data_IF_968750382154
#
_entry.id   IF_968750382154
#
_cell.length_a   1.000
_cell.length_b   1.000
_cell.length_c   1.000
_cell.angle_alpha   90.00
_cell.angle_beta   90.00
_cell.angle_gamma   90.00
#
_symmetry.space_group_name_H-M   'P 1'
#
loop_
_entity.id
_entity.type
_entity.pdbx_description
1 polymer ?
#
# COMPACT_ATOMS: atom_id res chain seq x y z
N UNK A 1 5.50 -14.87 20.49
CA UNK A 1 4.51 -15.80 20.19
C UNK A 1 3.55 -14.63 21.65
N UNK A 2 2.92 -14.66 21.17
CA UNK A 2 2.47 -13.85 22.83
C UNK A 2 0.87 -14.67 23.23
N UNK A 3 0.17 -15.33 23.93
CA UNK A 3 -0.48 -15.83 24.76
C UNK A 3 -1.85 -15.34 24.33
N UNK A 4 -2.88 -16.02 24.56
CA UNK A 4 -3.96 -15.22 23.91
C UNK A 4 -4.27 -14.77 25.28
N UNK A 5 -4.58 -14.63 26.25
CA UNK A 5 -4.87 -14.11 27.50
C UNK A 5 -3.68 -12.57 27.52
N UNK A 6 -4.37 -11.54 26.91
CA UNK A 6 -4.59 -10.17 26.80
C UNK A 6 -3.78 -9.52 26.08
N UNK A 7 -3.56 -9.96 24.52
CA UNK A 7 -2.58 -9.21 23.95
C UNK A 7 -4.12 -8.38 22.87
N UNK A 8 -3.64 -7.05 21.73
CA UNK A 8 -4.49 -6.48 21.33
C UNK A 8 -4.44 -7.32 19.93
N UNK A 9 -5.18 -7.85 19.19
CA UNK A 9 -5.14 -8.45 17.87
C UNK A 9 -5.72 -7.43 16.59
N UNK A 10 -5.57 -8.13 15.98
CA UNK A 10 -6.12 -7.56 14.22
C UNK A 10 -7.62 -7.49 14.21
N UNK A 11 -7.88 -8.74 14.76
CA UNK A 11 -9.32 -8.65 14.18
C UNK A 11 -10.08 -8.19 15.80
N UNK A 12 -9.32 -7.94 16.97
CA UNK A 12 -9.84 -7.18 17.54
C UNK A 12 -9.85 -5.70 17.34
N UNK A 13 -9.28 -5.33 16.50
CA UNK A 13 -8.77 -3.74 16.17
C UNK A 13 -10.01 -3.77 14.78
N UNK A 14 -10.73 -4.60 14.68
CA UNK A 14 -11.64 -4.85 13.23
C UNK A 14 -11.20 -5.28 12.39
N UNK A 15 -10.52 -5.88 12.26
CA UNK A 15 -10.05 -5.98 11.25
C UNK A 15 -10.18 -8.03 10.81
N UNK A 16 -10.98 -8.63 10.37
CA UNK A 16 -10.64 -10.07 10.16
C UNK A 16 -10.80 -10.20 8.69
N UNK A 17 -8.97 -10.63 8.74
CA UNK A 17 -7.91 -11.23 8.04
C UNK A 17 -9.09 -12.92 7.16
N UNK A 18 -9.39 -13.72 7.82
CA UNK A 18 -10.06 -14.59 7.62
C UNK A 18 -11.50 -14.37 6.48
N UNK A 19 -11.95 -13.58 7.35
CA UNK A 19 -13.38 -13.08 6.87
C UNK A 19 -12.76 -12.27 4.87
N UNK A 20 -11.87 -11.41 5.17
CA UNK A 20 -11.40 -10.50 4.08
C UNK A 20 -11.17 -11.73 3.47
N UNK A 21 -10.16 -12.57 3.40
CA UNK A 21 -9.85 -13.49 1.95
C UNK A 21 -10.72 -14.55 1.98
N UNK A 22 -12.12 -14.77 2.90
CA UNK A 22 -12.94 -15.30 1.56
C UNK A 22 -13.25 -14.21 1.16
N UNK A 23 -13.99 -13.31 1.44
CA UNK A 23 -14.95 -12.51 0.43
C UNK A 23 -13.64 -12.44 -1.15
N UNK A 24 -12.40 -11.97 -0.57
CA UNK A 24 -11.79 -11.86 -1.63
C UNK A 24 -11.89 -13.17 -2.90
N UNK A 25 -11.47 -14.69 -2.18
CA UNK A 25 -11.63 -15.96 -2.97
C UNK A 25 -13.29 -16.07 -3.74
N UNK A 26 -13.86 -15.34 -3.11
CA UNK A 26 -15.62 -15.28 -3.67
C UNK A 26 -15.43 -14.17 -4.76
N UNK A 27 -15.22 -13.18 -4.61
CA UNK A 27 -15.06 -12.16 -5.66
C UNK A 27 -13.69 -13.10 -6.72
N UNK A 28 -12.95 -13.86 -6.96
CA UNK A 28 -12.06 -14.10 -7.42
C UNK A 28 -12.71 -14.87 -8.60
N UNK A 29 -13.55 -15.60 -7.89
CA UNK A 29 -13.91 -17.13 -8.09
C UNK A 29 -15.13 -16.50 -9.49
N UNK A 30 -15.91 -15.22 -9.16
CA UNK A 30 -16.83 -14.40 -10.07
C UNK A 30 -16.27 -13.97 -11.02
N UNK A 31 -14.84 -13.54 -11.20
CA UNK A 31 -13.84 -12.64 -12.56
C UNK A 31 -13.33 -13.74 -12.93
N UNK A 32 -13.58 -15.37 -12.64
CA UNK A 32 -12.81 -16.59 -13.74
C UNK A 32 -12.61 -16.46 -15.74
N UNK A 33 -14.04 -15.84 -15.51
CA UNK A 33 -13.92 -15.64 -17.06
C UNK A 33 -14.24 -14.12 -17.43
N UNK A 34 -12.93 -13.04 -17.17
CA UNK A 34 -13.11 -12.13 -17.34
C UNK A 34 -11.43 -11.82 -18.10
N UNK A 35 -10.89 -12.66 -18.48
CA UNK A 35 -9.86 -12.93 -18.73
C UNK A 35 -10.00 -12.97 -20.46
N UNK A 36 -8.60 -12.30 -20.97
CA UNK A 36 -8.66 -12.65 -22.37
C UNK A 36 -7.92 -13.54 -22.71
N UNK A 37 -8.04 -14.40 -24.44
CA UNK A 37 -7.26 -15.75 -24.59
C UNK A 37 -6.19 -15.60 -24.27
N UNK A 38 -4.89 -16.55 -23.85
CA UNK A 38 -3.69 -16.84 -23.76
C UNK A 38 -3.21 -16.70 -25.41
N UNK A 39 -1.95 -15.99 -25.22
CA UNK A 39 -0.93 -15.48 -26.15
C UNK A 39 -1.63 -14.51 -26.99
N UNK A 40 -2.41 -13.64 -26.52
CA UNK A 40 -2.67 -12.13 -26.86
C UNK A 40 -2.00 -11.28 -25.80
N UNK A 41 -2.50 -9.90 -26.20
CA UNK A 41 -1.94 -8.59 -25.59
C UNK A 41 -2.99 -9.01 -24.62
N UNK A 42 -2.71 -8.44 -23.50
CA UNK A 42 -3.21 -8.34 -22.04
C UNK A 42 -4.14 -9.81 -21.83
N UNK A 43 -3.66 -10.71 -22.05
CA UNK A 43 -4.15 -12.17 -21.43
C UNK A 43 -2.82 -12.23 -19.94
N UNK A 44 -4.13 -13.13 -18.96
CA UNK A 44 -3.11 -13.46 -18.02
C UNK A 44 -1.85 -13.71 -17.74
N UNK A 45 -0.95 -13.47 -17.13
CA UNK A 45 0.53 -14.65 -16.57
C UNK A 45 0.00 -15.18 -15.13
N UNK A 46 -0.11 -16.41 -15.37
CA UNK A 46 -0.05 -17.05 -14.31
C UNK A 46 1.18 -17.07 -13.31
N UNK A 47 1.48 -16.94 -12.17
CA UNK A 47 2.58 -16.47 -11.39
C UNK A 47 2.41 -16.64 -9.76
N UNK A 48 2.26 -18.37 -9.80
CA UNK A 48 2.07 -18.81 -8.28
C UNK A 48 3.10 -17.91 -7.65
N UNK A 49 2.34 -17.23 -6.76
CA UNK A 49 3.05 -16.85 -5.07
C UNK A 49 3.31 -15.20 -5.52
N UNK A 50 3.33 -14.53 -6.95
CA UNK A 50 3.42 -13.70 -7.61
C UNK A 50 2.48 -12.31 -6.43
N UNK A 51 2.94 -11.25 -6.11
CA UNK A 51 2.53 -10.15 -5.94
C UNK A 51 2.37 -9.47 -7.35
N UNK A 52 0.83 -8.67 -7.31
CA UNK A 52 0.58 -7.77 -8.26
C UNK A 52 -0.17 -8.76 -9.78
N UNK A 53 -0.93 -8.32 -10.46
CA UNK A 53 -1.66 -9.17 -11.79
C UNK A 53 -0.39 -8.75 -12.91
N UNK A 54 -0.24 -9.79 -13.62
CA UNK A 54 0.63 -9.78 -14.85
C UNK A 54 -0.06 -9.96 -16.46
N UNK A 55 0.36 -9.34 -17.03
CA UNK A 55 -0.11 -9.36 -18.56
C UNK A 55 0.61 -9.61 -19.17
N UNK A 56 0.17 -10.41 -20.64
CA UNK A 56 0.74 -10.35 -21.79
C UNK A 56 1.36 -9.23 -22.62
N UNK A 57 2.16 -9.05 -22.88
CA UNK A 57 2.12 -7.46 -24.09
C UNK A 57 3.55 -7.78 -25.05
N UNK A 58 3.67 -8.76 -25.97
CA UNK A 58 4.19 -9.20 -26.90
C UNK A 58 5.65 -9.72 -26.39
N UNK A 59 6.76 -8.72 -26.53
CA UNK A 59 7.98 -9.80 -25.60
C UNK A 59 8.09 -9.78 -25.11
N UNK A 60 7.03 -8.69 -23.93
CA UNK A 60 7.38 -8.07 -22.01
C UNK A 60 5.95 -8.82 -21.79
N UNK A 61 6.10 -8.05 -20.26
CA UNK A 61 4.70 -8.76 -19.63
C UNK A 61 4.62 -7.43 -18.81
N UNK A 62 3.59 -6.52 -18.40
CA UNK A 62 3.31 -5.23 -18.00
C UNK A 62 2.65 -6.36 -16.50
N UNK A 63 3.19 -4.98 -15.49
CA UNK A 63 2.92 -5.57 -13.87
C UNK A 63 1.64 -4.42 -13.48
N UNK A 64 0.80 -4.51 -12.62
CA UNK A 64 -0.21 -3.66 -12.40
C UNK A 64 -0.25 -3.98 -10.91
N UNK A 65 -0.45 -2.72 -10.33
CA UNK A 65 -0.40 -3.03 -8.36
C UNK A 65 -1.74 -2.04 -7.82
N UNK A 66 -2.75 -2.10 -7.49
CA UNK A 66 -3.12 -1.07 -6.54
C UNK A 66 -3.81 -1.29 -5.18
N UNK A 67 -3.37 -0.41 -4.42
CA UNK A 67 -3.82 -0.41 -2.72
C UNK A 67 -3.95 0.83 -2.65
N UNK A 68 -4.62 1.09 -1.42
CA UNK A 68 -4.64 2.87 -0.64
C UNK A 68 -3.89 2.60 0.80
N UNK A 69 -3.93 4.07 1.06
CA UNK A 69 -3.95 4.36 2.28
C UNK A 69 -3.89 3.51 3.58
N UNK A 70 -5.50 3.96 3.00
CA UNK A 70 -6.09 2.67 4.24
C UNK A 70 -6.04 3.58 5.76
N UNK A 71 -6.15 3.04 7.03
CA UNK A 71 -6.72 3.61 7.97
C UNK A 71 -5.45 4.77 8.77
N UNK A 72 -4.72 4.62 7.88
CA UNK A 72 -3.37 5.62 8.38
C UNK A 72 -4.15 7.24 8.16
N UNK A 73 -4.65 7.54 6.99
CA UNK A 73 -5.46 8.43 6.74
C UNK A 73 -6.35 8.89 7.97
N UNK A 74 -7.06 8.24 8.77
CA UNK A 74 -7.61 9.00 9.80
C UNK A 74 -6.66 9.60 10.66
N UNK A 75 -5.46 9.26 10.96
CA UNK A 75 -4.39 10.22 11.89
C UNK A 75 -4.15 10.70 10.83
N UNK A 76 -3.76 11.00 9.88
CA UNK A 76 -3.61 12.12 8.85
C UNK A 76 -4.53 12.99 8.86
N UNK A 77 -6.10 12.75 8.74
CA UNK A 77 -7.13 13.70 9.02
C UNK A 77 -7.26 14.01 10.55
N UNK A 78 -7.08 13.55 11.57
CA UNK A 78 -7.21 13.95 13.12
C UNK A 78 -6.26 14.87 12.95
N UNK A 79 -4.90 14.80 11.87
CA UNK A 79 -3.63 15.93 12.39
C UNK A 79 -3.98 16.88 11.64
N UNK A 80 -4.51 16.77 10.65
CA UNK A 80 -4.79 17.77 9.18
C UNK A 80 -3.16 17.74 8.70
N UNK A 81 -2.44 16.53 8.43
CA UNK A 81 -0.91 16.15 8.45
C UNK A 81 -1.11 15.08 6.90
N UNK A 82 -0.69 15.63 5.84
CA UNK A 82 -1.17 15.00 4.19
C UNK A 82 0.34 14.66 4.13
N UNK A 83 1.41 15.59 4.16
CA UNK A 83 2.74 15.19 3.69
C UNK A 83 3.35 14.26 3.60
N UNK A 84 2.95 13.12 4.37
CA UNK A 84 3.58 11.86 3.96
C UNK A 84 2.90 10.90 3.32
N UNK A 85 1.33 11.09 3.20
CA UNK A 85 0.32 10.06 2.66
C UNK A 85 0.35 9.69 1.44
N UNK A 86 0.90 10.97 0.36
CA UNK A 86 1.53 10.28 -1.17
C UNK A 86 2.52 9.28 -1.34
N UNK A 87 3.76 9.59 -0.62
CA UNK A 87 4.45 8.53 0.05
C UNK A 87 4.20 7.01 0.00
N UNK A 88 3.26 7.16 1.16
CA UNK A 88 2.64 5.77 1.43
C UNK A 88 1.94 5.02 -0.09
N UNK A 89 1.05 6.02 -0.12
CA UNK A 89 0.45 5.78 -1.75
C UNK A 89 1.19 4.77 -2.38
N UNK A 90 2.12 6.10 -3.08
CA UNK A 90 2.75 5.47 -4.28
C UNK A 90 3.84 4.22 -3.99
N UNK A 91 4.29 4.05 -2.82
CA UNK A 91 5.48 3.44 -2.29
C UNK A 91 4.87 1.83 -2.09
N UNK A 92 3.64 1.77 -1.50
CA UNK A 92 2.59 0.33 -1.54
C UNK A 92 2.49 -0.20 -2.74
N UNK A 93 2.17 0.52 -4.12
CA UNK A 93 1.93 0.26 -5.43
C UNK A 93 3.45 -0.30 -5.83
N UNK A 94 4.52 0.77 -5.60
CA UNK A 94 5.39 0.31 -6.43
C UNK A 94 6.64 -0.61 -5.85
N UNK A 95 6.30 -1.07 -4.64
CA UNK A 95 6.75 -2.49 -4.19
C UNK A 95 6.53 -3.34 -4.43
N UNK A 96 5.37 -3.43 -5.04
CA UNK A 96 4.62 -4.50 -5.01
C UNK A 96 5.16 -5.25 -6.78
N UNK A 97 5.49 -4.10 -7.48
CA UNK A 97 5.41 -4.04 -8.63
C UNK A 97 7.29 -4.22 -8.87
N UNK A 98 7.87 -4.23 -7.80
CA UNK A 98 9.53 -4.59 -7.36
C UNK A 98 9.59 -5.94 -7.10
N UNK A 99 9.01 -6.40 -6.14
CA UNK A 99 8.43 -7.61 -5.63
C UNK A 99 8.28 -8.92 -6.48
N UNK A 100 8.14 -8.26 -7.68
CA UNK A 100 7.86 -9.11 -9.07
C UNK A 100 9.28 -9.41 -10.15
N UNK A 101 9.59 -8.35 -9.66
CA UNK A 101 11.16 -8.08 -10.58
C UNK A 101 10.75 -7.11 -11.50
N UNK A 102 9.36 -6.37 -11.71
CA UNK A 102 8.92 -4.77 -12.61
C UNK A 102 9.38 -4.19 -12.75
N UNK A 103 9.89 -2.99 -13.55
CA UNK A 103 10.46 -2.07 -13.37
C UNK A 103 9.29 -1.04 -13.50
N UNK A 104 9.04 -0.16 -12.27
CA UNK A 104 7.86 1.03 -12.28
C UNK A 104 7.60 2.00 -13.34
N UNK A 105 6.60 2.09 -14.11
CA UNK A 105 6.88 3.01 -14.74
C UNK A 105 5.55 4.33 -15.08
N UNK A 106 4.57 4.21 -14.87
CA UNK A 106 3.36 5.06 -13.94
C UNK A 106 2.60 4.75 -13.44
N UNK A 107 1.92 6.07 -12.81
CA UNK A 107 1.20 5.89 -11.70
C UNK A 107 -0.20 6.61 -11.83
N UNK A 108 -1.46 6.46 -11.17
CA UNK A 108 -2.61 7.03 -11.10
C UNK A 108 -2.88 7.16 -10.23
N UNK A 109 -3.47 8.27 -9.14
CA UNK A 109 -4.33 7.78 -7.58
C UNK A 109 -6.21 8.18 -8.10
N UNK A 110 -6.37 7.73 -7.25
CA UNK A 110 -7.55 7.97 -6.83
C UNK A 110 -7.92 8.99 -5.53
N UNK A 111 -8.78 9.84 -5.05
CA UNK A 111 -8.69 11.04 -4.50
C UNK A 111 -10.49 10.75 -4.01
N UNK A 112 -11.00 10.03 -2.89
CA UNK A 112 -12.55 10.41 -2.71
C UNK A 112 -12.31 11.27 -1.09
N UNK A 113 -13.25 12.34 -1.42
CA UNK A 113 -13.42 13.26 -0.37
C UNK A 113 -14.64 13.94 -0.10
N UNK A 114 -15.62 13.69 1.19
CA UNK A 114 -17.34 14.24 0.72
C UNK A 114 -16.96 15.68 0.62
N UNK A 115 -15.98 17.05 1.11
CA UNK A 115 -16.03 17.86 0.81
C UNK A 115 -14.29 18.37 0.29
N UNK A 116 -14.52 18.98 -0.68
CA UNK A 116 -13.12 19.33 -1.76
C UNK A 116 -12.36 20.27 -0.44
N UNK A 117 -11.10 20.16 -0.88
CA UNK A 117 -10.16 21.49 0.07
C UNK A 117 -9.27 21.63 -1.06
N UNK A 118 -8.90 22.75 -1.36
CA UNK A 118 -7.91 23.51 -2.33
C UNK A 118 -6.42 23.10 -1.54
N UNK A 119 -6.71 23.16 0.26
CA UNK A 119 -5.39 23.64 0.41
C UNK A 119 -4.80 21.98 0.95
N UNK A 120 -5.67 20.74 1.25
CA UNK A 120 -5.40 19.48 1.78
C UNK A 120 -5.23 18.36 -0.17
N UNK A 121 -5.54 18.62 -0.81
CA UNK A 121 -5.44 18.53 -2.54
C UNK A 121 -3.99 19.16 -2.86
N UNK A 122 -3.64 20.23 -2.73
CA UNK A 122 -2.15 20.74 -3.44
C UNK A 122 -0.70 20.18 -2.13
N UNK A 123 -1.55 19.69 -0.54
CA UNK A 123 -0.23 18.91 -0.16
C UNK A 123 -0.01 17.38 -0.01
N UNK A 124 -1.40 16.81 -0.63
CA UNK A 124 -1.98 15.72 -1.06
C UNK A 124 -0.87 15.25 -2.46
N UNK A 125 -0.86 16.66 -3.32
CA UNK A 125 -0.45 16.47 -5.00
C UNK A 125 1.01 16.59 -4.69
N UNK A 126 1.81 17.61 -3.55
CA UNK A 126 2.83 17.86 -3.34
C UNK A 126 3.93 16.31 -2.86
N UNK A 127 2.88 15.89 -2.21
CA UNK A 127 3.32 14.29 -1.56
C UNK A 127 3.71 13.24 -2.83
N UNK A 128 2.80 13.28 -3.01
CA UNK A 128 2.35 12.10 -4.42
C UNK A 128 3.57 12.47 -5.48
N UNK A 129 3.45 13.94 -5.92
CA UNK A 129 5.11 14.18 -6.94
C UNK A 129 6.22 13.76 -5.95
N UNK A 130 6.68 14.32 -4.83
CA UNK A 130 8.04 13.94 -4.09
C UNK A 130 7.92 12.32 -4.11
N UNK A 131 7.36 11.49 -3.92
CA UNK A 131 6.91 10.14 -4.32
C UNK A 131 7.18 9.41 -5.43
N UNK A 132 6.30 9.85 -6.34
CA UNK A 132 6.68 9.77 -7.94
C UNK A 132 8.41 10.09 -8.64
N UNK A 133 8.64 10.98 -7.60
CA UNK A 133 10.28 11.16 -8.22
C UNK A 133 11.10 10.92 -7.72
N UNK A 134 11.07 10.03 -6.40
CA UNK A 134 11.91 9.17 -5.82
C UNK A 134 11.38 7.53 -6.46
N UNK A 135 10.76 7.74 -7.04
CA UNK A 135 10.59 6.16 -7.51
C UNK A 135 10.79 6.07 -9.01
N UNK A 136 11.25 6.92 -9.53
CA UNK A 136 11.02 7.33 -10.87
C UNK A 136 10.09 6.89 -11.96
N UNK A 137 9.09 7.23 -11.66
CA UNK A 137 8.11 7.03 -12.00
C UNK A 137 6.88 8.32 -12.78
N UNK A 138 5.93 8.38 -13.67
CA UNK A 138 5.10 9.38 -14.33
C UNK A 138 3.61 9.23 -13.60
N UNK A 139 3.94 10.07 -12.63
CA UNK A 139 2.37 10.81 -12.21
C UNK A 139 1.64 10.70 -13.60
N UNK A 140 1.01 9.56 -14.49
CA UNK A 140 0.27 9.86 -15.20
C UNK A 140 -1.61 10.45 -15.52
N UNK A 141 -2.20 11.04 -14.09
CA UNK A 141 -3.65 10.98 -14.01
C UNK A 141 -3.72 10.63 -12.80
N UNK A 142 -5.21 10.89 -13.10
CA UNK A 142 -6.01 10.35 -11.55
C UNK A 142 -7.08 10.56 -11.40
N UNK A 143 -8.18 10.82 -10.43
CA UNK A 143 -9.58 11.11 -10.05
C UNK A 143 -9.64 11.72 -8.90
N UNK A 144 -10.08 12.76 -8.78
CA UNK A 144 -10.58 13.68 -7.37
C UNK A 144 -12.09 13.42 -7.70
N UNK A 145 -13.12 12.21 -6.73
CA UNK A 145 -14.47 12.38 -6.48
C UNK A 145 -14.65 12.54 -4.87
N UNK A 146 -15.98 13.97 -5.48
CA UNK A 146 -16.44 14.77 -4.02
C UNK A 146 -17.70 13.65 -4.06
N UNK A 147 -17.92 12.55 -3.03
CA UNK A 147 -18.74 11.73 -2.70
C UNK A 147 -19.36 12.06 -1.34
N UNK A 148 -20.38 13.04 -1.41
CA UNK A 148 -20.71 13.26 0.38
C UNK A 148 -22.34 11.84 0.07
N UNK A 149 -21.64 11.74 1.84
CA UNK A 149 -22.64 10.70 2.41
C UNK A 149 -22.24 9.27 1.54
N UNK A 150 -21.61 9.40 1.06
CA UNK A 150 -20.37 7.91 0.71
C UNK A 150 -19.30 7.63 1.23
N UNK A 151 -18.19 8.58 1.81
CA UNK A 151 -17.07 8.87 2.64
C UNK A 151 -17.47 9.57 2.89
N UNK A 152 -16.76 9.47 4.43
CA UNK A 152 -16.86 10.39 5.65
C UNK A 152 -16.03 11.32 6.13
N UNK A 153 -14.70 10.68 5.70
CA UNK A 153 -13.29 10.98 5.50
C UNK A 153 -12.76 11.28 4.26
N UNK A 154 -11.58 11.57 3.93
CA UNK A 154 -10.03 11.86 3.15
C UNK A 154 -10.21 10.49 2.74
N UNK A 155 -9.66 9.61 1.50
CA UNK A 155 -9.42 8.25 1.33
C UNK A 155 -8.62 8.74 0.22
N UNK A 156 -7.45 8.02 -0.24
CA UNK A 156 -6.45 7.79 -0.90
C UNK A 156 -6.19 6.36 -1.47
N UNK A 157 -5.91 6.02 -2.47
CA UNK A 157 -5.79 5.16 -3.15
C UNK A 157 -4.81 5.58 -4.59
N UNK A 158 -4.54 4.23 -5.19
CA UNK A 158 -3.41 4.32 -6.30
C UNK A 158 -3.43 2.90 -7.33
N UNK A 159 -2.55 3.23 -8.28
CA UNK A 159 -2.86 1.91 -9.32
C UNK A 159 -1.09 2.52 -10.25
N UNK A 160 -0.54 1.52 -9.87
CA UNK A 160 0.98 1.52 -10.32
C UNK A 160 1.18 0.77 -11.45
N UNK A 161 1.80 0.99 -12.55
CA UNK A 161 1.93 0.15 -13.84
C UNK A 161 3.37 0.24 -13.76
N UNK A 162 4.14 -1.33 -13.82
CA UNK A 162 5.24 -1.66 -14.21
C UNK A 162 5.65 -2.31 -15.79
N UNK A 163 6.95 -2.89 -15.80
CA UNK A 163 6.82 -3.78 -16.99
C UNK A 163 8.47 -4.81 -16.75
N UNK A 164 8.51 -5.83 -17.54
CA UNK A 164 9.37 -6.71 -17.15
C UNK A 164 9.67 -7.59 -18.58
N UNK A 165 10.73 -8.03 -19.06
CA UNK A 165 10.51 -8.60 -20.10
C UNK A 165 9.99 -10.45 -19.74
N UNK A 166 9.16 -10.87 -20.53
CA UNK A 166 8.43 -11.94 -20.11
C UNK A 166 9.84 -12.89 -19.93
N UNK A 167 8.82 -13.54 -19.10
CA UNK A 167 9.55 -15.02 -18.59
C UNK A 167 10.78 -14.35 -17.41
N UNK A 168 10.86 -13.13 -17.27
CA UNK A 168 12.07 -12.77 -16.24
C UNK A 168 11.21 -11.87 -14.96
N UNK A 169 10.04 -12.43 -14.86
CA UNK A 169 9.12 -12.33 -13.20
C UNK A 169 9.82 -13.17 -12.33
N UNK A 170 9.81 -12.15 -11.03
CA UNK A 170 10.56 -13.02 -9.70
C UNK A 170 9.88 -13.71 -9.25
N UNK A 171 9.43 -15.15 -9.10
CA UNK A 171 8.33 -16.32 -8.36
C UNK A 171 9.23 -16.65 -7.44
N UNK A 172 9.83 -16.74 -6.76
CA UNK A 172 10.59 -17.57 -5.78
C UNK A 172 11.10 -19.04 -6.10
N UNK A 173 10.72 -19.43 -7.35
CA UNK A 173 10.75 -20.37 -8.08
C UNK A 173 12.14 -21.07 -8.27
N UNK A 174 13.15 -20.35 -8.29
CA UNK A 174 14.67 -20.32 -7.92
C UNK A 174 15.54 -19.94 -6.87
N UNK A 175 14.73 -19.92 -5.51
CA UNK A 175 15.50 -19.90 -4.51
C UNK A 175 15.13 -21.18 -4.02
N UNK A 176 17.12 -21.70 -3.40
CA UNK A 176 17.60 -22.52 -2.96
C UNK A 176 18.53 -22.75 -1.49
N UNK A 177 18.81 -23.77 -0.85
CA UNK A 177 19.32 -23.91 0.42
C UNK A 177 20.55 -23.08 -0.08
N UNK A 178 21.11 -22.18 1.04
CA UNK A 178 22.25 -21.64 0.81
C UNK A 178 22.81 -20.18 0.17
N UNK A 179 21.24 -19.87 -0.26
CA UNK A 179 20.74 -18.40 -0.87
C UNK A 179 20.99 -17.42 0.43
N UNK A 180 21.38 -16.48 0.26
CA UNK A 180 21.69 -15.47 1.37
C UNK A 180 20.15 -14.22 1.54
N UNK A 181 19.55 -14.45 2.89
CA UNK A 181 18.72 -13.52 3.20
C UNK A 181 19.20 -11.86 3.63
N UNK A 182 18.97 -10.66 2.97
CA UNK A 182 19.20 -9.63 3.17
C UNK A 182 18.32 -8.98 3.52
N UNK A 183 18.33 -8.40 5.01
CA UNK A 183 16.79 -7.59 5.64
C UNK A 183 17.25 -6.12 5.52
N UNK A 184 16.57 -5.03 5.03
CA UNK A 184 16.45 -4.23 5.39
C UNK A 184 15.94 -4.00 6.65
N UNK A 185 16.58 -2.56 7.13
CA UNK A 185 15.90 -2.00 8.91
C UNK A 185 14.98 -0.76 8.22
N UNK A 186 13.24 -1.21 9.14
CA UNK A 186 12.56 -0.58 9.13
C UNK A 186 12.69 0.79 9.58
N UNK A 187 12.53 2.21 9.24
CA UNK A 187 12.31 3.51 9.94
C UNK A 187 11.61 3.80 11.02
N UNK A 188 10.49 2.82 11.57
CA UNK A 188 9.59 2.77 12.18
C UNK A 188 8.48 1.96 11.18
N UNK A 189 7.08 2.47 11.89
CA UNK A 189 5.62 1.75 10.97
C UNK A 189 5.40 2.93 9.88
N UNK A 190 5.35 2.12 8.76
CA UNK A 190 5.27 2.53 6.92
C UNK A 190 3.80 2.60 6.84
N UNK A 191 3.24 1.73 6.01
CA UNK A 191 1.93 2.15 5.50
C UNK A 191 0.73 1.22 6.41
N UNK A 192 1.16 0.05 6.38
CA UNK A 192 0.20 -0.58 7.08
C UNK A 192 0.23 -1.18 8.47
N UNK A 193 -0.98 -1.55 9.29
CA UNK A 193 -1.11 -1.93 10.82
C UNK A 193 -1.82 -0.72 11.64
N UNK A 194 -1.64 0.12 10.67
CA UNK A 194 -2.41 1.63 11.23
C UNK A 194 -3.82 1.18 12.19
N UNK A 195 -4.71 0.16 12.03
CA UNK A 195 -5.74 0.13 12.71
C UNK A 195 -5.66 -0.50 13.61
N UNK A 196 -4.82 -1.13 14.43
CA UNK A 196 -3.73 -2.01 15.80
C UNK A 196 -2.82 -0.51 16.07
N UNK A 197 -2.53 -0.15 15.69
CA UNK A 197 -1.70 1.13 16.13
C UNK A 197 -2.42 2.15 16.88
N UNK A 198 -3.54 2.46 16.02
CA UNK A 198 -4.64 3.63 16.58
C UNK A 198 -5.60 2.79 18.06
N UNK A 199 -5.80 1.72 17.94
CA UNK A 199 -5.89 1.11 18.98
C UNK A 199 -5.36 1.29 20.27
N UNK A 200 -3.76 0.80 19.86
CA UNK A 200 -2.56 0.71 21.20
C UNK A 200 -2.61 2.00 21.81
N UNK A 201 -2.64 3.23 20.90
CA UNK A 201 -2.45 4.62 21.38
C UNK A 201 -3.79 4.90 22.02
N UNK A 202 -4.89 4.65 21.69
CA UNK A 202 -6.06 4.67 22.44
C UNK A 202 -6.32 4.06 23.85
N UNK A 203 -5.94 3.09 23.87
CA UNK A 203 -6.02 2.36 25.25
C UNK A 203 -4.67 2.67 25.95
N UNK A 204 -3.58 3.36 25.55
CA UNK A 204 -2.54 3.66 26.10
C UNK A 204 -3.07 5.17 27.15
N UNK A 205 -3.89 5.53 26.33
CA UNK A 205 -4.30 7.13 26.83
C UNK A 205 -3.31 8.33 26.90
N UNK A 206 -2.12 7.85 25.34
CA UNK A 206 -1.16 8.87 24.79
C UNK A 206 -1.98 9.76 23.66
N UNK A 207 -1.85 10.66 23.49
CA UNK A 207 -1.90 11.67 22.78
C UNK A 207 -0.72 11.74 21.32
N UNK A 208 -1.79 11.37 20.31
CA UNK A 208 -0.77 11.91 18.98
C UNK A 208 -0.15 13.12 18.76
N UNK A 209 -0.08 13.58 19.42
CA UNK A 209 0.29 15.07 19.41
C UNK A 209 1.72 15.03 20.48
N UNK A 210 1.43 14.09 21.52
CA UNK A 210 2.59 14.05 22.19
C UNK A 210 3.78 13.59 21.64
N UNK A 211 4.91 13.66 22.14
CA UNK A 211 6.48 13.25 21.84
C UNK A 211 5.80 12.02 22.33
N UNK A 212 6.86 11.23 21.46
CA UNK A 212 6.76 9.39 21.85
C UNK A 212 7.53 9.41 22.99
N UNK A 213 7.18 8.18 24.17
CA UNK A 213 7.82 8.30 25.07
C UNK A 213 9.09 7.25 24.81
N UNK A 214 10.23 7.67 24.62
CA UNK A 214 11.73 6.92 23.92
C UNK A 214 12.15 5.96 25.51
N UNK A 215 12.14 4.73 24.82
CA UNK A 215 12.64 3.82 25.92
C UNK A 215 14.05 4.52 26.04
N UNK A 216 14.64 4.07 27.56
CA UNK A 216 15.73 4.48 27.56
C UNK A 216 17.02 4.06 27.44
N UNK A 217 16.55 2.66 26.07
CA UNK A 217 17.33 1.74 25.55
C UNK A 217 17.66 2.88 24.06
N UNK A 218 16.70 3.39 24.11
CA UNK A 218 16.91 4.03 22.77
C UNK A 218 16.67 5.82 22.38
N UNK A 219 17.53 6.49 23.36
CA UNK A 219 17.65 7.52 23.65
C UNK A 219 18.53 8.25 22.62
N UNK A 220 19.27 7.57 21.86
CA UNK A 220 20.02 7.73 20.52
C UNK A 220 19.04 8.21 19.56
N UNK A 221 18.26 7.73 19.07
CA UNK A 221 17.19 7.88 18.04
C UNK A 221 16.26 8.63 17.88
N UNK A 222 16.16 10.12 17.56
CA UNK A 222 15.20 10.90 17.54
C UNK A 222 14.25 10.29 16.95
N UNK A 223 13.10 10.29 17.38
CA UNK A 223 12.45 9.05 16.46
C UNK A 223 11.44 10.68 16.11
N UNK A 224 11.77 11.90 15.13
CA UNK A 224 10.81 12.58 14.72
C UNK A 224 9.88 12.15 13.81
N UNK A 225 8.22 11.81 13.66
CA UNK A 225 7.16 11.73 13.09
C UNK A 225 7.26 12.64 11.72
N UNK A 226 8.03 12.82 11.45
CA UNK A 226 8.28 14.31 9.96
C UNK A 226 6.77 13.46 9.03
#
# INVERSE_FOLDING_TARGET
IMTEEGGMTYSGAGVDIEAESSAVASLISSLANSTRKKGTRGAPVDLQGGFGGLIEFGSNWLALATDGVGSKLQIANSLSRYEGVGMDCVAMNVNDLLCVGAEPLAFVDYIAVPTPSNETHSRIGKSLTEACMRANVTLAGGETATLPGIVTELDLSGTALGWLPAGKAIAGSDIRPGDVLIGFPSSGIHSNGFSLVRKVVSKSGMSLTEPCPVSPEHESRSVEFD
#
